data_IF_320321193964
#
_entry.id   IF_320321193964
#
_cell.length_a   1.000
_cell.length_b   1.000
_cell.length_c   1.000
_cell.angle_alpha   90.00
_cell.angle_beta   90.00
_cell.angle_gamma   90.00
#
_symmetry.space_group_name_H-M   'P 1'
#
loop_
_entity.id
_entity.type
_entity.pdbx_description
1 polymer ?
#
# COMPACT_ATOMS: atom_id res chain seq x y z
N UNK A 1 -50.21 7.32 45.13
CA UNK A 1 -49.81 7.34 46.30
C UNK A 1 -48.43 6.71 46.77
N UNK A 2 -47.88 7.52 47.86
CA UNK A 2 -46.60 7.39 48.75
C UNK A 2 -45.18 6.67 47.93
N UNK A 3 -44.08 7.80 48.27
CA UNK A 3 -43.68 9.08 49.12
C UNK A 3 -42.41 8.77 49.32
N UNK A 4 -41.28 10.06 48.99
CA UNK A 4 -39.29 9.55 49.25
C UNK A 4 -39.87 9.91 51.02
N UNK A 5 -38.40 10.26 51.21
CA UNK A 5 -37.04 10.81 50.54
C UNK A 5 -36.04 10.42 51.30
N UNK A 6 -34.24 10.93 50.92
CA UNK A 6 -33.41 11.32 51.51
C UNK A 6 -32.24 10.27 51.47
N UNK A 7 -30.82 11.03 51.44
CA UNK A 7 -30.58 12.32 51.64
C UNK A 7 -29.16 12.11 52.29
N UNK A 8 -27.72 13.00 51.68
CA UNK A 8 -27.11 13.23 52.44
C UNK A 8 -25.21 12.71 52.43
N UNK A 9 -24.41 13.32 53.20
CA UNK A 9 -23.02 13.45 52.14
C UNK A 9 -21.66 13.07 53.18
N UNK A 10 -20.53 12.72 53.16
CA UNK A 10 -19.26 12.32 53.84
C UNK A 10 -18.11 12.46 53.01
N UNK A 11 -16.80 13.07 52.86
CA UNK A 11 -15.94 13.02 52.86
C UNK A 11 -15.05 12.68 54.17
N UNK A 12 -13.83 12.25 54.32
CA UNK A 12 -12.98 12.19 54.40
C UNK A 12 -11.67 11.68 53.84
N UNK A 13 -10.73 12.06 53.57
CA UNK A 13 -9.42 13.11 53.75
C UNK A 13 -8.23 12.25 54.05
N UNK A 14 -6.86 13.40 53.70
CA UNK A 14 -5.57 13.40 53.95
C UNK A 14 -5.00 11.68 53.39
N UNK A 15 -3.89 12.24 52.92
CA UNK A 15 -2.47 12.62 53.71
C UNK A 15 -1.61 13.59 52.39
N UNK A 16 -0.75 14.22 52.92
CA UNK A 16 0.62 14.95 52.23
C UNK A 16 1.89 14.43 53.17
N UNK A 17 2.79 13.92 52.31
CA UNK A 17 4.05 12.68 53.00
C UNK A 17 5.37 13.57 52.05
N UNK A 18 6.08 14.40 52.59
CA UNK A 18 7.57 14.96 52.13
C UNK A 18 8.58 14.02 52.37
N UNK A 19 9.40 13.86 51.75
CA UNK A 19 11.19 13.85 51.94
C UNK A 19 11.76 12.58 51.89
N UNK A 20 12.89 13.39 51.32
CA UNK A 20 13.83 11.65 50.58
C UNK A 20 15.22 11.97 49.95
N UNK A 21 16.17 12.64 50.37
CA UNK A 21 17.25 12.71 49.78
C UNK A 21 18.22 11.71 49.75
N UNK A 22 18.81 11.46 48.63
CA UNK A 22 19.91 10.49 48.74
C UNK A 22 20.88 9.91 47.97
N UNK A 23 22.14 9.88 47.40
CA UNK A 23 22.87 10.13 46.22
C UNK A 23 23.28 8.89 46.43
N UNK A 24 23.64 7.69 45.12
CA UNK A 24 24.30 7.27 44.73
C UNK A 24 24.35 6.61 43.22
N UNK A 25 25.91 6.34 42.83
CA UNK A 25 26.16 6.43 41.04
C UNK A 25 26.08 5.07 40.77
N UNK A 26 25.25 4.55 39.87
CA UNK A 26 25.72 3.44 39.10
C UNK A 26 25.60 3.05 37.53
N UNK A 27 26.71 2.79 37.24
CA UNK A 27 27.13 2.50 35.61
C UNK A 27 26.05 1.84 34.92
N UNK A 28 25.30 2.22 33.97
CA UNK A 28 24.91 0.83 32.89
C UNK A 28 25.52 1.47 31.60
N UNK A 29 26.63 1.07 30.98
CA UNK A 29 27.31 0.70 29.89
C UNK A 29 26.27 0.48 28.55
N UNK A 30 25.93 1.20 28.17
CA UNK A 30 25.02 1.01 26.57
C UNK A 30 25.74 -0.03 25.69
N UNK A 31 25.29 -0.90 25.80
CA UNK A 31 25.32 -2.01 24.21
C UNK A 31 24.43 -1.88 23.67
N UNK A 32 23.45 -0.89 22.48
CA UNK A 32 22.85 -1.10 21.76
C UNK A 32 23.43 -2.13 20.58
N UNK A 33 22.96 -3.55 20.04
CA UNK A 33 23.17 -3.98 18.96
C UNK A 33 22.84 -3.78 17.84
N UNK A 34 23.82 -3.39 16.80
CA UNK A 34 23.23 -2.37 15.19
C UNK A 34 23.44 -4.08 14.71
N UNK A 35 21.75 -4.66 14.79
CA UNK A 35 21.72 -5.67 13.77
C UNK A 35 21.94 -5.18 12.53
N UNK A 36 22.84 -4.97 11.48
CA UNK A 36 22.95 -4.62 10.37
C UNK A 36 22.07 -5.94 9.65
N UNK A 37 21.09 -5.90 8.83
CA UNK A 37 20.25 -6.89 7.74
C UNK A 37 20.96 -6.79 6.83
N UNK A 38 21.45 -8.56 6.64
CA UNK A 38 22.13 -8.33 5.61
C UNK A 38 21.21 -8.75 4.30
N UNK A 39 21.61 -7.88 2.89
CA UNK A 39 20.94 -8.10 1.84
C UNK A 39 21.85 -9.00 1.01
N UNK A 40 21.20 -10.30 0.50
CA UNK A 40 21.79 -10.95 -0.49
C UNK A 40 20.76 -10.41 -1.56
N UNK A 41 22.06 -10.55 -2.76
CA UNK A 41 21.26 -10.36 -4.14
C UNK A 41 20.96 -11.85 -4.72
N UNK A 42 19.40 -11.74 -5.23
CA UNK A 42 19.29 -12.41 -6.00
C UNK A 42 19.15 -12.02 -7.40
N UNK A 43 19.59 -13.20 -8.44
CA UNK A 43 20.11 -12.61 -9.77
C UNK A 43 18.35 -12.78 -10.67
N UNK A 44 17.94 -11.77 -11.22
CA UNK A 44 16.99 -11.66 -11.93
C UNK A 44 17.32 -11.16 -13.45
N UNK A 45 16.68 -11.90 -14.35
CA UNK A 45 16.59 -11.77 -15.83
C UNK A 45 16.66 -10.48 -16.24
N UNK A 46 17.75 -10.30 -17.26
CA UNK A 46 18.02 -9.45 -18.76
C UNK A 46 16.77 -8.69 -19.28
N UNK A 47 16.07 -7.98 -19.05
CA UNK A 47 15.12 -7.05 -19.88
C UNK A 47 15.87 -6.19 -20.79
N UNK A 48 16.19 -6.54 -21.95
CA UNK A 48 16.59 -5.61 -22.92
C UNK A 48 16.39 -4.19 -23.67
N UNK A 49 14.73 -4.01 -23.08
CA UNK A 49 14.48 -2.21 -23.83
C UNK A 49 14.63 -1.15 -22.31
N UNK A 50 15.96 -0.46 -22.33
CA UNK A 50 15.95 0.28 -21.53
C UNK A 50 14.73 1.52 -21.38
N UNK A 51 13.49 1.43 -20.85
CA UNK A 51 12.52 2.17 -20.57
C UNK A 51 12.57 2.29 -18.93
N UNK A 52 11.96 2.96 -18.93
CA UNK A 52 11.78 3.52 -17.08
C UNK A 52 10.95 2.10 -16.95
N UNK A 53 11.12 1.65 -15.47
CA UNK A 53 10.28 0.97 -14.63
C UNK A 53 9.44 1.58 -14.26
N UNK A 54 8.19 0.78 -14.19
CA UNK A 54 6.97 1.38 -14.12
C UNK A 54 5.92 0.46 -13.24
N UNK A 55 6.18 0.63 -12.13
CA UNK A 55 5.71 -0.88 -11.01
C UNK A 55 3.83 -0.66 -11.60
N UNK A 56 3.40 -0.14 -11.77
CA UNK A 56 1.51 -0.37 -12.38
C UNK A 56 1.73 -0.69 -13.35
N UNK A 57 2.97 -0.57 -14.65
CA UNK A 57 2.84 -1.19 -15.72
C UNK A 57 3.84 -2.45 -15.70
N UNK A 58 4.33 -2.57 -15.29
CA UNK A 58 5.75 -3.94 -15.35
C UNK A 58 5.70 -4.34 -14.07
N UNK A 59 4.79 -4.17 -13.47
CA UNK A 59 4.67 -5.51 -11.89
C UNK A 59 5.39 -4.61 -10.85
N UNK A 60 4.90 -5.12 -9.58
CA UNK A 60 6.49 -5.04 -8.25
C UNK A 60 7.62 -6.01 -8.36
N UNK A 61 8.78 -5.33 -7.89
CA UNK A 61 9.42 -6.58 -7.41
C UNK A 61 9.74 -7.23 -6.48
N UNK A 62 10.39 -8.32 -6.27
CA UNK A 62 9.98 -9.24 -4.98
C UNK A 62 10.34 -8.40 -4.01
N UNK A 63 9.99 -7.92 -3.10
CA UNK A 63 10.59 -7.70 -1.78
C UNK A 63 11.90 -7.87 -1.25
N UNK A 64 12.37 -7.62 -0.27
CA UNK A 64 14.25 -8.34 -0.17
C UNK A 64 13.65 -9.36 0.64
N UNK A 65 12.37 -9.61 1.83
CA UNK A 65 11.73 -10.10 2.55
C UNK A 65 11.01 -11.34 2.57
N UNK A 66 10.78 -11.56 0.78
CA UNK A 66 9.87 -12.77 0.17
C UNK A 66 11.34 -14.00 0.50
N UNK A 67 12.84 -13.15 0.33
CA UNK A 67 13.63 -14.38 0.58
C UNK A 67 14.43 -14.56 1.97
N UNK A 68 13.20 -14.47 2.88
CA UNK A 68 13.55 -14.52 4.11
C UNK A 68 13.25 -15.75 4.64
N UNK A 69 14.28 -16.90 5.16
CA UNK A 69 13.49 -18.11 5.36
C UNK A 69 13.13 -18.24 6.97
N UNK A 70 13.01 -17.18 7.84
CA UNK A 70 12.11 -17.32 8.24
C UNK A 70 10.88 -16.30 8.25
N UNK A 71 10.35 -15.93 7.26
CA UNK A 71 9.21 -15.73 6.75
C UNK A 71 8.31 -16.84 6.54
N UNK A 72 7.04 -16.52 7.12
CA UNK A 72 6.40 -17.54 7.23
C UNK A 72 5.01 -17.29 6.32
N UNK A 73 4.69 -18.88 6.29
CA UNK A 73 3.02 -18.67 5.05
C UNK A 73 2.00 -18.62 6.18
N UNK A 74 0.81 -18.58 5.74
CA UNK A 74 -0.09 -18.07 6.65
C UNK A 74 -0.53 -16.68 7.61
N UNK A 75 -1.15 -16.83 8.91
CA UNK A 75 -1.71 -15.69 9.28
C UNK A 75 -0.84 -15.59 10.42
N UNK A 76 -0.08 -14.43 10.63
CA UNK A 76 0.68 -13.83 12.06
C UNK A 76 -0.42 -14.01 13.15
N UNK A 77 -0.49 -14.17 14.32
CA UNK A 77 -1.25 -13.90 15.71
C UNK A 77 -0.76 -12.25 16.33
N UNK A 78 -1.45 -11.81 16.70
CA UNK A 78 -1.43 -10.20 17.03
C UNK A 78 -1.97 -10.42 18.10
N UNK A 79 -1.54 -10.37 19.16
CA UNK A 79 -2.01 -9.85 20.78
C UNK A 79 -2.08 -8.22 21.48
N UNK A 80 -3.05 -7.36 21.89
CA UNK A 80 -2.80 -6.10 22.10
C UNK A 80 -1.82 -6.45 23.23
N UNK A 81 -1.09 -5.13 23.36
CA UNK A 81 -0.21 -4.98 24.65
C UNK A 81 -0.04 -5.17 25.86
N UNK A 82 0.34 -6.58 26.55
CA UNK A 82 -0.17 -6.98 27.90
C UNK A 82 -1.30 -7.93 27.89
N UNK A 83 -1.97 -8.55 26.99
CA UNK A 83 -3.26 -9.58 27.44
C UNK A 83 -2.59 -10.71 26.05
N UNK A 84 -2.67 -11.60 26.29
CA UNK A 84 -1.80 -12.70 25.62
C UNK A 84 -3.76 -13.61 25.49
N UNK A 85 -4.79 -13.26 25.90
CA UNK A 85 -5.96 -14.54 25.87
C UNK A 85 -6.12 -14.27 24.15
N UNK A 86 -6.43 -16.36 23.85
CA UNK A 86 -6.12 -15.97 22.67
C UNK A 86 -7.91 -16.08 22.01
N UNK A 87 -8.89 -15.57 22.79
CA UNK A 87 -10.17 -14.90 22.52
C UNK A 87 -10.42 -13.47 21.69
N UNK A 88 -9.19 -12.48 22.28
CA UNK A 88 -9.04 -11.72 21.21
C UNK A 88 -8.04 -11.23 20.48
N UNK A 89 -7.08 -12.27 19.97
CA UNK A 89 -6.04 -12.12 19.14
C UNK A 89 -6.58 -12.12 17.58
N UNK A 90 -5.54 -11.10 16.96
CA UNK A 90 -6.02 -10.77 15.54
C UNK A 90 -5.24 -12.00 14.83
N UNK A 91 -5.52 -11.77 13.80
CA UNK A 91 -4.49 -12.88 12.50
C UNK A 91 -4.06 -11.70 11.76
N UNK A 92 -3.11 -11.00 11.46
CA UNK A 92 -2.64 -10.21 10.79
C UNK A 92 -1.71 -11.07 9.36
N UNK A 93 -1.50 -10.09 8.16
CA UNK A 93 -0.56 -10.76 7.62
C UNK A 93 0.56 -10.91 8.21
N UNK A 94 1.84 -11.69 7.67
CA UNK A 94 3.81 -11.35 8.23
C UNK A 94 3.69 -10.02 8.45
N UNK A 95 4.53 -9.69 9.76
CA UNK A 95 4.85 -8.77 10.06
C UNK A 95 5.77 -7.64 9.19
N UNK A 96 6.79 -9.02 8.26
CA UNK A 96 7.26 -8.08 6.83
C UNK A 96 6.55 -6.83 6.01
N UNK A 97 5.02 -7.73 5.57
CA UNK A 97 4.58 -7.66 4.83
C UNK A 97 3.70 -6.27 5.56
N UNK A 98 2.81 -6.17 6.61
CA UNK A 98 2.45 -5.34 7.63
C UNK A 98 3.66 -3.99 7.60
N UNK A 99 4.32 -4.23 8.34
CA UNK A 99 5.62 -3.16 8.26
C UNK A 99 5.55 -2.11 6.66
N UNK A 100 5.67 -2.93 5.70
CA UNK A 100 6.42 -2.13 4.20
C UNK A 100 4.11 -1.28 4.08
N UNK A 101 3.70 -2.28 3.97
CA UNK A 101 2.35 -1.46 4.10
C UNK A 101 1.81 -0.25 4.72
N UNK A 102 2.78 0.07 5.92
CA UNK A 102 2.45 1.28 6.79
C UNK A 102 3.70 1.87 6.31
N UNK A 103 4.99 1.87 6.09
CA UNK A 103 6.26 2.16 5.31
C UNK A 103 5.72 2.50 4.24
N UNK A 104 4.84 2.25 3.63
CA UNK A 104 4.06 2.72 2.12
C UNK A 104 2.88 3.30 2.16
N UNK A 105 1.96 3.22 3.43
CA UNK A 105 0.96 4.18 4.11
C UNK A 105 -0.32 3.75 3.11
N UNK A 106 -0.34 2.68 3.01
CA UNK A 106 -1.14 1.65 1.87
C UNK A 106 -2.50 1.86 2.83
N UNK A 107 -2.78 1.68 4.29
CA UNK A 107 -3.80 1.75 5.36
C UNK A 107 -4.65 2.93 4.99
N UNK A 108 -4.42 3.90 5.19
CA UNK A 108 -4.53 5.35 4.76
C UNK A 108 -4.74 5.61 3.40
N UNK A 109 -4.25 4.95 1.98
CA UNK A 109 -4.20 5.40 0.57
C UNK A 109 -5.74 4.74 0.50
N UNK A 110 -6.16 2.81 1.41
CA UNK A 110 -7.27 2.24 0.72
C UNK A 110 -8.62 3.17 1.33
N UNK A 111 -8.54 4.00 2.61
CA UNK A 111 -9.02 5.02 3.16
C UNK A 111 -9.53 6.43 2.69
N UNK A 112 -8.67 6.85 2.18
CA UNK A 112 -8.58 7.66 1.04
C UNK A 112 -9.88 7.27 -0.34
N UNK A 113 -8.99 6.24 -0.69
CA UNK A 113 -9.94 5.79 -1.91
C UNK A 113 -11.33 5.24 -1.89
N UNK A 114 -12.10 5.02 -0.84
CA UNK A 114 -12.88 4.41 -0.19
C UNK A 114 -13.79 6.34 0.11
N UNK A 115 -12.99 7.15 0.35
CA UNK A 115 -13.74 8.27 0.89
C UNK A 115 -14.02 8.97 -0.26
N UNK A 116 -12.87 9.32 -1.05
CA UNK A 116 -13.25 10.17 -2.35
C UNK A 116 -14.27 9.67 -3.54
N UNK A 117 -15.09 8.18 -3.27
CA UNK A 117 -16.01 7.52 -3.61
C UNK A 117 -17.35 8.07 -2.95
N UNK A 118 -17.06 8.84 -1.90
CA UNK A 118 -18.61 9.28 -0.80
C UNK A 118 -18.48 11.05 -1.18
N UNK A 119 -17.48 11.44 -1.99
CA UNK A 119 -17.34 13.09 -2.06
C UNK A 119 -18.68 13.78 -2.24
N UNK A 120 -19.44 13.06 -3.24
CA UNK A 120 -20.70 13.64 -4.03
C UNK A 120 -22.19 13.24 -3.19
N UNK A 121 -22.05 12.50 -2.37
CA UNK A 121 -23.04 11.79 -1.55
C UNK A 121 -23.29 12.88 -0.20
N UNK A 122 -24.22 12.58 -0.05
CA UNK A 122 -24.99 13.42 1.87
C UNK A 122 -23.95 12.99 3.01
N UNK A 123 -23.29 13.26 3.60
CA UNK A 123 -22.22 13.08 4.76
C UNK A 123 -20.10 13.26 4.21
N UNK A 124 -20.47 13.10 2.69
CA UNK A 124 -19.06 13.36 1.42
C UNK A 124 -18.12 12.37 2.14
N UNK A 125 -16.94 12.82 2.02
CA UNK A 125 -15.38 11.41 1.81
C UNK A 125 -15.25 11.57 3.76
N UNK A 126 -16.46 11.23 4.30
CA UNK A 126 -15.99 11.48 6.36
C UNK A 126 -15.03 10.62 6.68
N UNK A 127 -14.55 9.79 6.18
CA UNK A 127 -13.89 8.89 6.66
C UNK A 127 -11.90 9.56 6.26
N UNK A 128 -12.24 10.84 5.43
CA UNK A 128 -11.12 10.72 4.48
C UNK A 128 -9.93 11.65 6.37
N UNK A 129 -8.56 11.59 5.96
CA UNK A 129 -7.63 12.63 6.65
C UNK A 129 -7.34 13.08 6.07
N UNK A 130 -6.96 13.18 4.84
CA UNK A 130 -6.15 14.39 3.84
C UNK A 130 -7.38 15.35 3.31
N UNK A 131 -9.10 15.36 3.61
CA UNK A 131 -9.73 16.12 2.89
C UNK A 131 -9.73 16.31 1.37
N UNK A 132 -9.94 14.17 1.13
CA UNK A 132 -9.60 13.96 -0.28
C UNK A 132 -10.54 14.59 -1.09
N UNK A 133 -11.82 15.08 -0.70
CA UNK A 133 -12.64 15.36 -1.22
C UNK A 133 -12.53 17.22 -2.13
N UNK A 134 -11.20 17.72 -1.45
CA UNK A 134 -10.60 18.75 -1.80
C UNK A 134 -9.94 18.70 -3.35
N UNK A 135 -9.70 17.89 -3.75
CA UNK A 135 -8.77 17.54 -4.91
C UNK A 135 -9.90 16.98 -5.74
N UNK A 136 -10.76 17.52 -6.08
CA UNK A 136 -11.80 17.87 -7.43
C UNK A 136 -11.60 16.98 -8.53
N UNK A 137 -10.31 17.25 -8.90
CA UNK A 137 -9.62 16.25 -10.00
C UNK A 137 -9.63 15.36 -10.09
N UNK A 138 -9.83 14.50 -8.82
CA UNK A 138 -9.17 13.18 -8.14
C UNK A 138 -10.67 12.54 -8.37
N UNK A 139 -11.71 13.19 -7.93
CA UNK A 139 -13.24 12.60 -7.65
C UNK A 139 -14.02 11.81 -8.74
N UNK A 140 -13.99 10.45 -8.72
CA UNK A 140 -14.17 9.81 -9.83
C UNK A 140 -16.05 10.34 -10.02
N UNK A 141 -16.88 9.97 -11.23
CA UNK A 141 -17.62 10.04 -12.01
C UNK A 141 -18.88 9.16 -11.37
N UNK A 142 -18.20 8.18 -11.50
CA UNK A 142 -18.86 6.95 -10.71
C UNK A 142 -18.39 7.10 -9.09
N UNK A 143 -19.94 7.02 -8.48
CA UNK A 143 -19.76 7.59 -6.63
C UNK A 143 -20.10 6.23 -6.13
N UNK A 144 -19.80 6.07 -4.39
CA UNK A 144 -20.17 4.91 -3.65
C UNK A 144 -21.61 4.46 -3.92
N UNK A 145 -21.77 2.81 -4.38
CA UNK A 145 -23.11 2.39 -4.70
C UNK A 145 -24.07 3.37 -5.18
N UNK A 146 -23.43 3.96 -6.40
CA UNK A 146 -24.60 4.80 -7.06
C UNK A 146 -24.81 4.62 -8.79
N UNK A 147 -23.64 3.88 -9.04
CA UNK A 147 -24.10 3.00 -10.50
C UNK A 147 -23.49 1.96 -10.57
N UNK A 148 -23.09 0.90 -11.91
CA UNK A 148 -22.31 -0.34 -11.63
C UNK A 148 -20.97 0.10 -12.39
N UNK A 149 -20.66 1.13 -12.63
CA UNK A 149 -19.21 1.58 -12.65
C UNK A 149 -18.67 1.82 -11.35
N UNK A 150 -19.31 1.90 -10.44
CA UNK A 150 -18.49 1.78 -8.59
C UNK A 150 -18.15 0.77 -8.63
N UNK A 151 -19.61 -0.24 -8.82
CA UNK A 151 -18.72 -1.72 -8.57
C UNK A 151 -17.94 -2.36 -9.57
N UNK A 152 -17.79 -1.95 -10.82
CA UNK A 152 -16.71 -1.84 -11.52
C UNK A 152 -15.04 -1.66 -11.24
N UNK A 153 -15.33 -0.44 -10.20
CA UNK A 153 -14.20 0.12 -10.05
C UNK A 153 -13.60 -0.58 -8.44
N UNK A 154 -14.14 -0.85 -7.89
CA UNK A 154 -14.07 -1.73 -6.66
C UNK A 154 -13.73 -3.27 -6.82
N UNK A 155 -13.87 -4.26 -7.79
CA UNK A 155 -13.34 -5.24 -8.49
C UNK A 155 -11.76 -5.07 -8.76
N UNK A 156 -11.88 -3.82 -9.62
CA UNK A 156 -10.63 -3.70 -9.91
C UNK A 156 -9.28 -2.98 -8.87
N UNK A 157 -9.92 -2.34 -7.88
CA UNK A 157 -8.87 -1.68 -7.30
C UNK A 157 -8.52 -2.75 -6.12
N UNK A 158 -9.56 -3.70 -5.96
CA UNK A 158 -9.33 -4.77 -5.00
C UNK A 158 -8.09 -5.80 -5.74
N UNK A 159 -8.38 -6.30 -6.59
CA UNK A 159 -7.64 -6.84 -7.46
C UNK A 159 -6.33 -6.43 -7.61
N UNK A 160 -6.10 -5.11 -8.49
CA UNK A 160 -4.75 -4.41 -8.11
C UNK A 160 -4.32 -4.82 -6.24
N UNK A 161 -4.64 -4.54 -5.44
CA UNK A 161 -3.77 -4.58 -4.48
C UNK A 161 -3.45 -6.19 -4.14
N UNK A 162 -4.39 -7.11 -4.41
CA UNK A 162 -3.93 -8.26 -4.54
C UNK A 162 -3.06 -9.22 -5.65
N UNK A 163 -2.81 -8.03 -6.33
CA UNK A 163 -1.65 -9.10 -7.55
C UNK A 163 -0.98 -8.38 -7.13
N UNK A 164 -0.78 -6.35 -6.62
CA UNK A 164 0.75 -6.19 -6.35
C UNK A 164 1.52 -6.69 -5.19
N UNK A 165 0.57 -7.24 -3.36
CA UNK A 165 1.31 -7.84 -2.57
C UNK A 165 1.59 -9.73 -3.19
N UNK A 166 1.16 -10.13 -4.14
CA UNK A 166 1.22 -11.53 -4.84
C UNK A 166 2.53 -11.06 -5.53
N UNK A 167 2.84 -9.93 -6.25
CA UNK A 167 4.30 -9.44 -6.73
C UNK A 167 5.40 -9.08 -5.76
N UNK A 168 5.21 -8.77 -5.08
CA UNK A 168 6.06 -8.35 -3.55
C UNK A 168 6.62 -9.34 -3.14
N UNK A 169 5.25 -10.70 -2.94
CA UNK A 169 5.92 -11.33 -1.80
C UNK A 169 5.21 -12.78 -2.88
N UNK A 170 5.72 -13.12 -3.84
CA UNK A 170 5.70 -14.33 -4.78
C UNK A 170 5.52 -16.02 -4.18
N UNK A 171 6.53 -15.67 -3.26
CA UNK A 171 7.46 -17.13 -2.80
C UNK A 171 5.85 -17.65 -0.67
N UNK A 172 5.69 -16.24 -0.55
CA UNK A 172 4.30 -15.68 0.14
C UNK A 172 3.04 -15.65 -0.28
N UNK A 173 2.94 -16.08 -1.88
CA UNK A 173 1.38 -15.94 -2.45
C UNK A 173 0.17 -16.74 -1.74
N UNK A 174 0.15 -17.26 -0.71
CA UNK A 174 -0.90 -17.98 -0.51
C UNK A 174 -1.42 -16.94 0.53
N UNK A 175 -0.79 -15.83 1.58
CA UNK A 175 -1.42 -15.36 2.45
C UNK A 175 -2.30 -14.18 1.93
N UNK A 176 -2.19 -14.07 0.05
CA UNK A 176 -2.65 -13.46 -0.55
C UNK A 176 -3.84 -14.07 -1.19
N UNK A 177 -4.03 -15.87 -1.11
CA UNK A 177 -4.83 -16.30 -2.04
C UNK A 177 -6.33 -16.34 -1.32
N UNK A 178 -7.34 -16.25 -2.10
CA UNK A 178 -8.57 -16.35 -0.99
C UNK A 178 -9.09 -17.56 -0.83
N UNK A 179 -9.82 -17.40 -0.24
CA UNK A 179 -11.28 -19.10 -0.14
C UNK A 179 -11.26 -19.05 -1.56
N UNK A 180 -11.45 -20.61 -1.77
CA UNK A 180 -11.59 -20.66 -3.05
C UNK A 180 -13.36 -21.05 -3.01
N UNK A 181 -14.15 -21.19 -2.20
CA UNK A 181 -15.24 -21.22 -1.98
C UNK A 181 -15.99 -20.36 -0.94
N UNK A 182 -17.35 -19.65 -0.69
CA UNK A 182 -17.92 -18.81 0.54
C UNK A 182 -17.26 -20.22 1.32
N UNK A 183 -17.21 -19.34 2.75
CA UNK A 183 -16.69 -20.09 3.66
C UNK A 183 -18.17 -20.45 4.44
N UNK A 184 -18.79 -21.58 4.47
CA UNK A 184 -19.69 -21.98 5.27
C UNK A 184 -19.98 -22.85 6.70
N UNK A 185 -18.99 -23.33 7.21
CA UNK A 185 -18.54 -23.84 8.13
C UNK A 185 -17.07 -23.56 9.19
N UNK A 186 -17.29 -23.59 10.71
CA UNK A 186 -15.95 -22.99 11.08
C UNK A 186 -14.64 -23.89 10.46
N UNK A 187 -14.98 -25.05 10.12
CA UNK A 187 -13.83 -25.88 8.96
C UNK A 187 -12.92 -24.99 8.04
N UNK A 188 -14.03 -24.57 7.07
CA UNK A 188 -13.22 -23.71 6.16
C UNK A 188 -12.59 -22.40 6.44
N UNK A 189 -12.08 -21.84 7.77
CA UNK A 189 -11.68 -21.08 8.46
C UNK A 189 -10.22 -21.52 9.08
N UNK A 190 -9.26 -20.31 9.12
CA UNK A 190 -8.37 -20.82 9.76
C UNK A 190 -8.65 -21.22 11.16
N UNK A 191 -7.40 -21.97 12.09
CA UNK A 191 -7.93 -22.64 13.20
C UNK A 191 -7.96 -21.33 14.35
N UNK A 192 -7.69 -20.74 14.18
CA UNK A 192 -7.55 -19.43 15.10
C UNK A 192 -9.02 -18.96 15.72
N UNK A 193 -9.62 -18.78 14.25
CA UNK A 193 -11.24 -18.32 13.47
C UNK A 193 -12.34 -19.29 14.26
N UNK A 194 -12.27 -20.57 14.11
CA UNK A 194 -13.33 -21.41 14.09
C UNK A 194 -13.70 -21.14 16.02
N UNK A 195 -13.21 -20.43 16.92
CA UNK A 195 -13.89 -20.45 18.00
C UNK A 195 -14.83 -18.91 17.75
N UNK A 196 -14.41 -18.02 16.94
CA UNK A 196 -14.87 -17.26 16.72
C UNK A 196 -16.28 -17.08 15.47
N UNK A 197 -16.15 -18.04 15.05
CA UNK A 197 -17.35 -19.02 14.34
C UNK A 197 -18.56 -18.24 14.91
N UNK A 198 -19.58 -18.15 13.67
CA UNK A 198 -21.14 -17.73 13.78
C UNK A 198 -21.58 -18.41 12.59
N UNK A 199 -22.79 -18.78 12.50
CA UNK A 199 -23.28 -19.79 11.36
C UNK A 199 -23.85 -17.74 10.81
N UNK A 200 -23.84 -18.55 9.46
CA UNK A 200 -24.31 -17.20 8.39
C UNK A 200 -25.76 -17.33 8.30
N UNK A 201 -26.64 -16.31 7.81
CA UNK A 201 -27.62 -16.30 8.16
C UNK A 201 -28.17 -16.87 5.80
N UNK A 202 -29.60 -16.99 5.76
CA UNK A 202 -29.97 -18.10 4.38
C UNK A 202 -29.74 -16.98 3.75
N UNK A 203 -29.57 -15.50 3.76
CA UNK A 203 -29.37 -14.78 2.18
C UNK A 203 -28.10 -15.08 2.59
N UNK A 204 -26.79 -14.80 3.16
CA UNK A 204 -25.49 -14.52 2.52
C UNK A 204 -25.23 -15.96 1.92
N UNK A 205 -25.70 -17.08 3.14
CA UNK A 205 -25.20 -18.68 2.25
C UNK A 205 -25.97 -18.63 0.78
N UNK A 206 -26.94 -18.33 0.72
CA UNK A 206 -26.97 -17.67 -0.77
C UNK A 206 -26.75 -17.03 -1.65
N UNK A 207 -26.58 -15.98 -1.40
CA UNK A 207 -25.22 -14.88 -2.26
C UNK A 207 -24.08 -15.38 -1.95
N UNK A 208 -23.41 -16.55 -1.29
CA UNK A 208 -22.10 -17.19 -1.36
C UNK A 208 -22.38 -18.00 -2.27
N UNK A 209 -23.57 -19.07 -2.74
CA UNK A 209 -23.33 -20.22 -3.37
C UNK A 209 -23.57 -19.32 -4.80
N UNK A 210 -24.52 -18.01 -4.62
CA UNK A 210 -24.66 -17.63 -6.28
C UNK A 210 -23.10 -16.92 -6.85
N UNK A 211 -22.25 -16.73 -6.05
CA UNK A 211 -20.88 -16.26 -6.13
C UNK A 211 -19.80 -17.31 -6.71
N UNK A 212 -20.28 -18.78 -6.09
CA UNK A 212 -19.10 -19.81 -5.84
C UNK A 212 -19.61 -20.61 -7.35
N UNK A 213 -21.13 -20.22 -7.59
CA UNK A 213 -21.81 -21.33 -8.63
C UNK A 213 -21.75 -19.90 -9.77
N UNK A 214 -21.05 -18.85 -10.26
CA UNK A 214 -21.54 -17.66 -10.63
C UNK A 214 -21.50 -17.83 -12.58
N UNK A 215 -20.67 -19.19 -12.99
CA UNK A 215 -20.39 -19.63 -13.88
C UNK A 215 -21.90 -20.50 -14.58
N UNK A 216 -22.67 -20.89 -14.50
CA UNK A 216 -23.86 -20.91 -14.26
C UNK A 216 -24.74 -20.14 -14.97
N UNK A 217 -25.66 -20.41 -16.04
CA UNK A 217 -26.31 -19.47 -17.20
C UNK A 217 -27.45 -18.68 -15.78
N UNK A 218 -27.83 -19.72 -15.02
CA UNK A 218 -28.94 -18.87 -14.18
C UNK A 218 -28.26 -17.84 -13.86
N UNK A 219 -27.13 -17.85 -13.06
CA UNK A 219 -26.40 -17.09 -12.30
C UNK A 219 -25.72 -15.77 -13.18
N UNK A 220 -25.11 -16.51 -14.96
CA UNK A 220 -24.40 -15.26 -14.98
C UNK A 220 -25.56 -14.35 -15.50
N UNK A 221 -26.82 -14.98 -16.00
CA UNK A 221 -28.20 -14.24 -16.58
C UNK A 221 -28.36 -12.72 -15.74
N UNK A 222 -28.09 -12.84 -14.68
CA UNK A 222 -28.21 -12.00 -13.33
C UNK A 222 -27.49 -10.51 -13.53
N UNK A 223 -26.65 -10.94 -14.04
CA UNK A 223 -25.34 -9.76 -14.02
C UNK A 223 -25.24 -9.64 -15.95
N UNK A 224 -25.62 -7.90 -16.23
CA UNK A 224 -25.36 -8.29 -17.30
C UNK A 224 -23.91 -7.94 -17.63
N UNK A 225 -22.88 -7.12 -16.66
CA UNK A 225 -22.20 -6.75 -16.94
C UNK A 225 -20.90 -6.86 -15.61
N UNK A 226 -19.81 -6.73 -15.33
CA UNK A 226 -18.82 -6.46 -14.40
C UNK A 226 -19.34 -5.81 -13.34
N UNK A 227 -19.73 -4.34 -13.72
CA UNK A 227 -19.95 -3.52 -12.54
C UNK A 227 -20.63 -4.23 -12.21
N UNK A 228 -22.32 -4.66 -12.70
CA UNK A 228 -23.37 -5.09 -11.65
C UNK A 228 -23.23 -6.05 -10.98
N UNK A 229 -22.09 -7.02 -11.38
CA UNK A 229 -21.80 -7.93 -10.33
C UNK A 229 -20.74 -7.39 -8.82
N UNK A 230 -19.91 -6.83 -9.25
CA UNK A 230 -19.26 -5.88 -8.35
C UNK A 230 -20.09 -4.77 -7.52
N UNK A 231 -21.21 -4.00 -8.20
CA UNK A 231 -21.67 -3.62 -7.36
C UNK A 231 -23.12 -4.58 -5.89
N UNK A 232 -23.17 -5.82 -6.36
CA UNK A 232 -23.90 -6.79 -5.90
C UNK A 232 -22.82 -7.27 -5.03
N UNK A 233 -21.54 -7.48 -5.01
CA UNK A 233 -21.19 -7.69 -4.43
C UNK A 233 -20.69 -6.70 -2.77
N UNK A 234 -20.03 -5.32 -3.16
CA UNK A 234 -19.94 -4.40 -2.16
C UNK A 234 -20.99 -4.02 -1.20
N UNK A 235 -21.86 -3.04 -1.89
CA UNK A 235 -23.23 -3.04 -1.40
C UNK A 235 -24.04 -2.89 -0.88
N UNK A 236 -23.96 -1.99 0.45
CA UNK A 236 -25.11 -2.40 1.79
C UNK A 236 -26.60 -2.84 1.25
N UNK A 237 -27.42 -3.97 2.28
CA UNK A 237 -28.62 -4.48 2.00
C UNK A 237 -29.95 -2.98 1.64
N UNK A 238 -30.59 -2.96 0.47
CA UNK A 238 -30.90 -1.72 0.58
C UNK A 238 -31.20 -0.84 -0.53
N UNK A 239 -29.46 -0.79 -1.31
CA UNK A 239 -28.87 0.32 -2.09
C UNK A 239 -29.49 -0.13 -3.28
N UNK A 240 -30.07 0.58 -4.39
CA UNK A 240 -30.97 0.68 -5.64
C UNK A 240 -29.78 0.99 -6.87
N UNK A 241 -29.04 0.34 -7.37
CA UNK A 241 -28.87 0.81 -8.50
C UNK A 241 -29.62 2.08 -9.58
N UNK A 242 -29.28 2.80 -9.61
CA UNK A 242 -30.11 3.49 -10.14
C UNK A 242 -30.49 3.67 -12.04
N UNK A 243 -29.99 2.62 -12.22
CA UNK A 243 -30.25 2.03 -13.70
C UNK A 243 -29.75 1.20 -14.16
N UNK A 244 -29.99 0.23 -14.97
CA UNK A 244 -31.22 -0.57 -15.05
C UNK A 244 -30.92 -2.30 -14.53
N UNK A 245 -30.41 -1.91 -13.37
CA UNK A 245 -30.90 -3.94 -13.18
C UNK A 245 -31.63 -4.39 -12.61
N UNK A 246 -32.53 -5.19 -12.95
CA UNK A 246 -33.67 -5.64 -12.32
C UNK A 246 -33.27 -6.99 -11.03
N UNK A 247 -34.07 -6.81 -9.93
CA UNK A 247 -34.57 -7.36 -9.38
C UNK A 247 -33.37 -8.86 -8.73
N UNK A 248 -32.15 -8.15 -8.50
CA UNK A 248 -31.58 -9.19 -8.01
C UNK A 248 -31.81 -9.52 -6.34
N UNK A 249 -31.25 -10.47 -6.03
CA UNK A 249 -31.05 -10.94 -4.29
C UNK A 249 -30.40 -10.83 -3.42
N UNK A 250 -30.55 -9.05 -2.52
CA UNK A 250 -30.49 -8.60 -2.01
C UNK A 250 -29.26 -8.74 -0.85
N UNK A 251 -27.53 -8.61 -0.58
CA UNK A 251 -26.94 -9.10 0.66
C UNK A 251 -25.60 -8.16 1.06
N UNK A 252 -25.78 -7.38 0.31
CA UNK A 252 -24.57 -6.47 1.08
C UNK A 252 -22.94 -7.72 1.12
N UNK A 253 -22.96 -8.29 0.50
CA UNK A 253 -21.61 -9.56 1.13
C UNK A 253 -20.72 -9.21 1.56
N UNK A 254 -19.95 -8.22 1.15
CA UNK A 254 -18.40 -7.66 1.31
C UNK A 254 -18.61 -6.66 2.58
N UNK A 255 -19.81 -5.97 2.81
CA UNK A 255 -20.16 -5.56 4.03
C UNK A 255 -20.54 -6.79 5.10
N UNK A 256 -21.18 -7.82 5.48
CA UNK A 256 -21.38 -9.00 6.21
C UNK A 256 -20.23 -9.55 5.94
N UNK A 257 -19.26 -9.63 5.27
CA UNK A 257 -17.34 -10.12 5.41
C UNK A 257 -17.13 -9.51 6.28
N UNK A 258 -16.97 -8.19 6.46
CA UNK A 258 -16.24 -7.55 6.94
C UNK A 258 -17.10 -7.49 8.26
N UNK A 259 -17.76 -7.37 8.48
CA UNK A 259 -18.68 -7.58 9.92
C UNK A 259 -18.75 -9.30 10.62
N UNK A 260 -19.34 -10.31 9.62
CA UNK A 260 -18.77 -11.56 10.38
C UNK A 260 -17.36 -11.99 11.40
N UNK A 261 -16.15 -11.29 11.14
CA UNK A 261 -14.91 -11.76 11.39
C UNK A 261 -14.93 -10.08 12.80
N UNK A 262 -15.54 -9.28 12.79
CA UNK A 262 -15.54 -8.66 13.99
C UNK A 262 -15.42 -9.13 14.98
N UNK A 263 -14.13 -8.80 16.33
CA UNK A 263 -13.79 -9.72 17.40
C UNK A 263 -14.51 -8.37 18.48
N UNK A 264 -15.46 -9.04 19.67
CA UNK A 264 -15.75 -8.17 20.59
C UNK A 264 -14.31 -7.37 21.27
N UNK A 265 -14.85 -5.71 21.08
CA UNK A 265 -14.17 -4.79 21.38
C UNK A 265 -13.17 -4.36 20.24
N UNK A 266 -13.81 -4.38 18.86
CA UNK A 266 -12.97 -3.98 17.75
C UNK A 266 -11.12 -3.89 18.10
N UNK A 267 -10.64 -4.75 17.53
CA UNK A 267 -9.18 -4.80 18.05
C UNK A 267 -8.46 -4.44 16.79
N UNK A 268 -6.89 -3.90 17.28
CA UNK A 268 -6.49 -2.76 16.58
C UNK A 268 -6.41 -3.02 15.02
N UNK A 269 -6.35 -4.46 14.27
CA UNK A 269 -6.27 -4.54 13.42
C UNK A 269 -7.35 -5.64 12.91
N UNK A 270 -8.39 -5.78 13.63
CA UNK A 270 -9.84 -6.12 13.42
C UNK A 270 -10.48 -5.91 11.83
N UNK A 271 -10.84 -6.96 10.64
CA UNK A 271 -11.34 -6.87 9.88
C UNK A 271 -12.80 -5.93 9.74
N UNK A 272 -12.88 -5.51 10.81
CA UNK A 272 -14.41 -4.73 10.91
C UNK A 272 -13.95 -3.43 11.26
N UNK A 273 -12.45 -2.66 11.64
CA UNK A 273 -11.87 -1.57 11.28
C UNK A 273 -11.01 -0.96 9.93
N UNK A 274 -12.46 0.02 9.81
CA UNK A 274 -12.27 -0.01 8.33
C UNK A 274 -10.32 1.28 8.04
N UNK A 275 -10.18 1.80 8.82
CA UNK A 275 -8.58 2.60 8.85
C UNK A 275 -7.74 1.38 8.83
N UNK A 276 -7.34 -0.12 9.17
CA UNK A 276 -6.64 -0.88 9.01
C UNK A 276 -6.84 -2.42 8.45
N UNK A 277 -8.14 -2.88 8.31
CA UNK A 277 -8.74 -3.67 7.81
C UNK A 277 -7.83 -4.64 6.78
N UNK A 278 -6.99 -3.99 6.29
CA UNK A 278 -5.68 -4.69 5.52
C UNK A 278 -4.82 -5.54 6.09
N UNK A 279 -4.78 -4.80 7.38
CA UNK A 279 -3.87 -5.50 8.10
C UNK A 279 -4.11 -7.41 8.55
N UNK A 280 -5.77 -7.06 8.21
CA UNK A 280 -5.98 -8.87 8.74
C UNK A 280 -5.86 -9.43 7.99
N UNK A 281 -5.35 -10.86 8.15
CA UNK A 281 -5.48 -11.98 7.13
C UNK A 281 -6.68 -12.33 6.52
N UNK A 282 -7.78 -11.88 7.34
CA UNK A 282 -9.32 -12.63 6.47
C UNK A 282 -9.34 -11.52 5.66
N UNK A 283 -9.39 -9.96 5.72
CA UNK A 283 -9.51 -9.46 4.43
C UNK A 283 -8.97 -9.84 3.35
N UNK A 284 -7.48 -10.56 3.21
CA UNK A 284 -7.59 -11.11 2.15
C UNK A 284 -7.61 -12.07 1.20
N UNK A 285 -8.12 -13.21 2.09
CA UNK A 285 -8.99 -14.64 2.50
C UNK A 285 -10.26 -13.92 1.78
N UNK A 286 -11.32 -13.03 2.41
CA UNK A 286 -12.29 -13.13 1.61
C UNK A 286 -12.50 -12.16 0.06
N UNK A 287 -11.45 -10.93 0.17
CA UNK A 287 -11.41 -10.02 -0.76
C UNK A 287 -11.13 -11.40 -2.13
N UNK A 288 -10.05 -12.05 -1.73
CA UNK A 288 -9.11 -13.01 -2.80
C UNK A 288 -10.88 -14.20 -3.21
N UNK A 289 -11.77 -14.47 -2.22
CA UNK A 289 -12.51 -15.01 -2.99
C UNK A 289 -13.86 -14.06 -4.21
N UNK A 290 -13.80 -12.85 -3.44
CA UNK A 290 -14.38 -11.91 -4.38
C UNK A 290 -13.79 -12.19 -5.83
N UNK A 291 -12.75 -12.40 -5.80
CA UNK A 291 -12.13 -11.69 -6.64
C UNK A 291 -11.65 -13.12 -7.55
N UNK A 292 -11.86 -14.43 -7.16
CA UNK A 292 -11.77 -15.59 -7.69
C UNK A 292 -13.47 -15.92 -8.21
N UNK A 293 -14.16 -15.29 -8.01
CA UNK A 293 -15.99 -15.04 -8.25
C UNK A 293 -15.96 -14.11 -9.55
N UNK A 294 -15.41 -12.79 -9.36
CA UNK A 294 -15.13 -12.29 -10.44
C UNK A 294 -14.29 -12.98 -11.15
N UNK A 295 -13.55 -13.57 -11.31
CA UNK A 295 -12.53 -14.15 -12.65
C UNK A 295 -13.31 -15.35 -13.47
N UNK A 296 -14.09 -16.19 -12.61
CA UNK A 296 -14.92 -16.72 -12.96
C UNK A 296 -16.27 -16.69 -13.74
N UNK A 297 -16.89 -15.29 -13.40
CA UNK A 297 -17.33 -14.75 -13.81
C UNK A 297 -16.80 -13.88 -15.67
N UNK A 298 -15.64 -13.27 -15.24
CA UNK A 298 -15.26 -12.98 -16.58
C UNK A 298 -14.86 -13.88 -17.60
N UNK A 299 -14.48 -15.00 -17.27
CA UNK A 299 -14.72 -16.52 -18.24
C UNK A 299 -15.20 -17.06 -18.34
N UNK A 300 -16.75 -16.84 -18.31
CA UNK A 300 -18.02 -17.57 -18.47
C UNK A 300 -18.82 -16.52 -19.36
N UNK A 301 -18.21 -15.31 -19.34
CA UNK A 301 -18.60 -14.12 -20.58
C UNK A 301 -17.61 -13.87 -21.79
N UNK A 302 -16.57 -14.38 -21.27
CA UNK A 302 -15.49 -14.59 -22.54
C UNK A 302 -14.44 -13.83 -22.75
N UNK A 303 -14.35 -12.72 -21.41
CA UNK A 303 -13.63 -12.07 -21.08
C UNK A 303 -12.21 -12.46 -20.74
N UNK A 304 -10.91 -12.07 -21.22
CA UNK A 304 -9.70 -12.55 -20.69
C UNK A 304 -8.94 -11.94 -19.84
N UNK A 305 -8.17 -12.62 -18.68
CA UNK A 305 -7.09 -12.09 -17.84
C UNK A 305 -6.33 -11.10 -18.69
N UNK A 306 -6.09 -11.19 -19.78
CA UNK A 306 -5.18 -10.15 -20.73
C UNK A 306 -6.14 -9.19 -21.27
N UNK A 307 -7.59 -9.03 -21.33
CA UNK A 307 -7.70 -7.53 -21.89
C UNK A 307 -7.56 -6.55 -21.94
N UNK A 308 -6.98 -6.04 -22.71
CA UNK A 308 -6.03 -4.43 -22.85
C UNK A 308 -7.34 -3.60 -21.99
N UNK A 309 -8.26 -3.60 -21.92
CA UNK A 309 -9.36 -2.39 -21.24
C UNK A 309 -9.12 -2.58 -19.88
N UNK A 310 -8.60 -4.20 -19.36
CA UNK A 310 -8.61 -4.78 -17.79
C UNK A 310 -7.10 -4.24 -17.38
N UNK A 311 -6.13 -3.97 -18.24
CA UNK A 311 -4.95 -4.05 -18.04
C UNK A 311 -5.17 -2.67 -17.74
N UNK A 312 -5.09 -1.61 -18.60
CA UNK A 312 -5.60 -0.20 -18.27
C UNK A 312 -6.50 0.32 -17.42
N UNK A 313 -7.50 -0.12 -16.90
CA UNK A 313 -8.04 -0.08 -15.40
C UNK A 313 -7.01 -0.35 -14.45
N UNK A 314 -6.35 -1.84 -14.10
CA UNK A 314 -5.56 -1.78 -12.90
C UNK A 314 -4.43 -1.05 -13.06
N UNK A 315 -3.81 -0.24 -14.24
CA UNK A 315 -2.66 0.81 -14.12
C UNK A 315 -3.44 2.05 -13.73
N UNK A 316 -4.31 2.22 -14.01
CA UNK A 316 -5.54 3.57 -13.42
C UNK A 316 -5.30 3.42 -11.81
N UNK A 317 -6.26 2.03 -11.28
CA UNK A 317 -6.09 2.11 -9.84
C UNK A 317 -5.11 1.80 -8.85
N UNK A 318 -3.81 1.51 -10.25
CA UNK A 318 -2.12 1.52 -8.78
C UNK A 318 -2.11 3.02 -9.09
N UNK A 319 -2.16 3.80 -10.32
CA UNK A 319 -1.78 5.15 -9.60
C UNK A 319 -2.83 6.15 -9.43
N UNK A 320 -4.07 6.09 -9.25
CA UNK A 320 -4.85 6.66 -7.80
C UNK A 320 -4.18 6.26 -6.40
N UNK A 321 -3.72 5.30 -6.47
CA UNK A 321 -3.49 5.04 -4.99
C UNK A 321 -2.24 5.36 -4.73
N UNK A 322 -1.10 5.23 -5.67
CA UNK A 322 -0.17 5.76 -5.49
C UNK A 322 0.09 7.54 -5.19
N UNK A 323 -1.20 8.12 -6.15
CA UNK A 323 -1.13 9.76 -5.56
C UNK A 323 -1.84 10.05 -4.33
N UNK A 324 -3.11 8.95 -3.97
CA UNK A 324 -3.32 9.29 -2.86
C UNK A 324 -2.30 8.98 -1.45
N UNK A 325 -1.25 8.06 -1.50
CA UNK A 325 -0.20 7.76 -0.51
C UNK A 325 0.83 8.91 -1.08
N UNK A 326 0.78 9.89 -2.08
CA UNK A 326 1.97 10.85 -2.35
C UNK A 326 1.03 12.11 -1.38
N UNK A 327 -0.54 12.06 -1.23
CA UNK A 327 -0.92 13.13 -0.80
C UNK A 327 -0.57 12.70 0.73
N UNK A 328 -1.00 11.98 1.25
CA UNK A 328 -1.07 11.35 2.74
C UNK A 328 0.65 11.60 3.31
N UNK A 329 1.09 11.41 2.16
CA UNK A 329 2.94 11.14 2.87
C UNK A 329 3.76 12.62 2.69
N UNK A 330 3.20 13.84 1.59
CA UNK A 330 3.45 15.13 2.02
C UNK A 330 2.94 16.10 1.72
N UNK A 331 2.22 15.67 3.04
CA UNK A 331 0.93 16.70 3.01
C UNK A 331 0.71 17.73 1.64
N UNK A 332 0.27 17.23 0.40
CA UNK A 332 0.30 18.08 -0.73
C UNK A 332 -1.23 18.39 -0.60
N UNK A 333 -1.26 19.86 -1.38
CA UNK A 333 -2.43 21.11 -1.64
C UNK A 333 -3.07 20.41 -2.89
N UNK A 334 -4.41 20.48 -2.88
CA UNK A 334 -5.03 19.89 -4.47
C UNK A 334 -4.03 20.58 -6.11
N UNK A 335 -3.48 22.22 -5.46
CA UNK A 335 -3.09 22.17 -6.44
C UNK A 335 -1.26 21.84 -7.38
N UNK A 336 -1.00 21.15 -6.04
CA UNK A 336 0.23 20.22 -6.39
C UNK A 336 0.08 18.84 -7.22
N UNK A 337 -1.19 18.61 -6.91
CA UNK A 337 -1.29 17.47 -7.79
C UNK A 337 -2.17 17.26 -8.86
N UNK A 338 -1.43 16.56 -9.72
CA UNK A 338 -1.26 16.26 -11.21
C UNK A 338 -2.71 14.92 -11.09
N UNK A 339 -3.36 15.13 -12.71
CA UNK A 339 -4.25 13.79 -12.42
C UNK A 339 -3.37 12.60 -12.83
N UNK A 340 -3.23 11.70 -12.21
CA UNK A 340 -2.55 10.18 -12.15
C UNK A 340 -2.20 9.64 -13.49
N UNK A 341 -3.73 9.73 -14.58
CA UNK A 341 -4.11 9.25 -15.78
C UNK A 341 -3.05 10.02 -17.10
N UNK A 342 -2.76 11.25 -16.53
CA UNK A 342 -2.40 11.98 -17.54
C UNK A 342 -1.43 11.54 -18.53
N UNK A 343 -1.21 11.54 -19.58
CA UNK A 343 0.09 10.75 -20.33
C UNK A 343 0.75 11.87 -19.92
N UNK A 344 1.89 11.60 -19.77
CA UNK A 344 3.37 12.15 -19.55
C UNK A 344 3.82 13.07 -20.94
N UNK A 345 4.48 14.02 -21.08
CA UNK A 345 5.51 14.53 -22.07
C UNK A 345 6.21 13.45 -22.81
N UNK A 346 6.51 13.84 -23.74
CA UNK A 346 7.09 13.34 -24.80
C UNK A 346 8.36 14.18 -24.70
N UNK A 347 9.86 13.68 -23.47
CA UNK A 347 10.62 13.87 -23.50
C UNK A 347 12.11 13.55 -24.35
N UNK A 348 12.95 14.12 -24.41
CA UNK A 348 14.24 13.83 -25.23
C UNK A 348 15.45 14.50 -24.56
N UNK A 349 16.35 14.01 -25.00
CA UNK A 349 18.23 14.73 -23.96
C UNK A 349 18.25 13.76 -23.47
N UNK A 350 20.05 14.29 -22.92
CA UNK A 350 20.70 13.21 -22.16
C UNK A 350 20.65 12.43 -20.68
N UNK A 351 19.71 13.40 -20.11
CA UNK A 351 19.13 12.26 -19.14
C UNK A 351 17.91 11.90 -19.20
N UNK A 352 16.93 12.04 -20.25
CA UNK A 352 15.92 11.31 -20.24
C UNK A 352 16.24 10.17 -20.95
N UNK A 353 17.17 9.75 -22.02
CA UNK A 353 17.95 8.77 -22.74
C UNK A 353 18.93 8.38 -22.12
N UNK A 354 19.59 8.82 -21.26
CA UNK A 354 21.09 7.79 -21.05
C UNK A 354 21.26 7.74 -19.36
N UNK A 355 20.59 8.79 -18.84
CA UNK A 355 20.60 8.68 -17.08
C UNK A 355 19.35 8.38 -16.36
N UNK A 356 18.71 8.59 -16.55
CA UNK A 356 17.09 8.17 -16.13
C UNK A 356 16.77 6.35 -16.62
N UNK A 357 17.27 5.88 -17.53
CA UNK A 357 17.42 4.64 -17.95
C UNK A 357 18.28 4.04 -16.69
N UNK A 358 19.21 4.16 -16.14
CA UNK A 358 20.27 3.95 -15.15
C UNK A 358 19.52 3.63 -14.30
N UNK A 359 18.46 4.28 -13.62
CA UNK A 359 17.84 4.80 -12.10
C UNK A 359 16.58 3.39 -12.26
N UNK A 360 16.15 3.43 -13.35
CA UNK A 360 14.89 2.36 -14.02
C UNK A 360 15.37 0.87 -14.18
N UNK A 361 16.55 0.82 -14.49
CA UNK A 361 16.97 -0.78 -14.47
C UNK A 361 16.99 -1.21 -13.51
N UNK A 362 16.41 -2.72 -13.62
CA UNK A 362 16.02 -3.87 -13.17
C UNK A 362 17.56 -4.66 -12.07
N UNK A 363 18.73 -4.17 -13.12
CA UNK A 363 19.90 -4.34 -11.79
C UNK A 363 20.04 -3.55 -11.26
N UNK A 364 20.17 -1.90 -11.21
CA UNK A 364 20.58 -1.00 -10.82
C UNK A 364 19.88 -0.94 -9.04
N UNK A 365 18.28 -1.16 -9.46
CA UNK A 365 17.44 -1.10 -8.71
C UNK A 365 16.97 0.13 -7.65
N UNK A 366 17.28 1.51 -8.46
CA UNK A 366 16.96 2.64 -7.39
C UNK A 366 15.98 3.31 -8.10
N UNK A 367 15.60 2.97 -9.29
CA UNK A 367 13.55 2.61 -9.06
C UNK A 367 12.66 1.59 -7.60
N UNK A 368 13.54 0.78 -7.89
CA UNK A 368 12.66 -0.03 -7.06
C UNK A 368 12.81 0.29 -4.93
N UNK A 369 14.07 1.24 -4.81
CA UNK A 369 14.03 1.54 -3.37
C UNK A 369 13.29 3.40 -3.44
N UNK A 370 12.92 3.63 -4.69
CA UNK A 370 12.76 5.23 -4.81
C UNK A 370 11.79 5.35 -6.41
N UNK A 371 10.31 4.52 -5.81
CA UNK A 371 9.58 4.36 -6.73
C UNK A 371 8.41 6.18 -6.29
N UNK A 372 7.46 5.88 -6.86
CA UNK A 372 6.64 7.36 -6.26
C UNK A 372 6.06 6.21 -5.00
N UNK A 373 4.97 4.62 -5.03
CA UNK A 373 4.58 4.71 -3.78
C UNK A 373 5.81 4.10 -2.60
N UNK A 374 7.92 4.03 -3.00
CA UNK A 374 8.52 3.94 -2.12
C UNK A 374 9.69 5.08 -2.30
N UNK A 375 9.15 6.46 -2.44
CA UNK A 375 10.09 7.30 -2.59
C UNK A 375 11.14 7.29 -1.17
N UNK A 376 12.02 6.77 -1.19
CA UNK A 376 12.93 6.55 -0.10
C UNK A 376 13.43 7.84 0.31
N UNK A 377 13.99 8.16 1.37
CA UNK A 377 14.07 9.53 1.26
C UNK A 377 13.36 11.13 0.93
N UNK A 378 12.36 10.88 0.51
CA UNK A 378 11.53 12.21 -0.16
C UNK A 378 11.78 12.06 -1.74
N UNK A 379 12.87 10.87 -2.62
CA UNK A 379 13.11 11.20 -3.52
C UNK A 379 12.29 9.69 -4.39
N UNK A 380 11.91 10.46 -5.88
CA UNK A 380 11.46 9.40 -6.76
C UNK A 380 12.44 9.25 -8.12
N UNK A 381 12.75 8.55 -8.17
CA UNK A 381 13.96 8.29 -9.84
C UNK A 381 13.10 7.67 -10.91
N UNK A 382 12.14 6.96 -10.95
CA UNK A 382 11.60 6.98 -11.77
C UNK A 382 10.27 6.20 -11.49
N UNK A 383 9.31 5.61 -12.84
CA UNK A 383 7.96 5.53 -12.35
C UNK A 383 7.24 6.24 -14.06
N UNK A 384 6.12 6.68 -13.46
CA UNK A 384 4.98 7.38 -14.03
C UNK A 384 4.68 8.67 -13.89
N UNK A 385 6.59 9.43 -13.98
CA UNK A 385 7.31 11.14 -13.40
C UNK A 385 7.60 11.37 -14.73
N UNK A 386 7.58 12.82 -15.07
CA UNK A 386 8.41 13.42 -15.92
C UNK A 386 9.85 13.58 -15.70
N UNK A 387 10.98 13.39 -16.62
CA UNK A 387 12.52 13.43 -16.15
C UNK A 387 12.34 14.98 -15.61
N UNK A 388 11.94 15.82 -16.27
CA UNK A 388 11.92 16.94 -15.92
C UNK A 388 11.92 17.43 -14.32
N UNK A 389 10.88 16.49 -13.73
CA UNK A 389 10.07 16.72 -12.53
C UNK A 389 11.52 15.86 -11.34
N UNK A 390 11.55 14.85 -12.14
CA UNK A 390 12.97 14.04 -11.21
C UNK A 390 14.32 14.67 -11.62
N UNK A 391 14.32 15.55 -12.26
CA UNK A 391 15.68 16.74 -12.00
C UNK A 391 15.56 17.63 -11.68
N UNK A 392 14.23 18.43 -11.12
CA UNK A 392 14.28 19.50 -10.80
C UNK A 392 14.03 19.01 -8.95
N UNK A 393 13.54 17.71 -8.50
CA UNK A 393 13.94 16.91 -7.34
C UNK A 393 15.09 16.82 -6.97
N UNK A 394 16.21 16.57 -7.93
CA UNK A 394 17.70 16.35 -7.50
C UNK A 394 18.85 17.52 -7.56
N UNK A 395 18.28 18.35 -8.33
CA UNK A 395 18.93 19.38 -8.21
C UNK A 395 19.39 20.45 -7.62
N UNK A 396 20.43 21.00 -6.69
CA UNK A 396 20.60 22.29 -5.69
C UNK A 396 19.33 21.65 -4.56
N UNK A 397 18.87 20.33 -4.67
CA UNK A 397 18.23 19.93 -3.18
C UNK A 397 19.53 19.38 -2.54
N UNK A 398 19.09 19.57 -0.78
CA UNK A 398 20.14 18.84 -0.19
C UNK A 398 19.26 17.78 0.27
N UNK A 399 20.48 16.88 0.60
CA UNK A 399 20.21 15.17 0.46
C UNK A 399 19.67 14.79 2.02
N UNK A 400 18.59 14.41 2.16
CA UNK A 400 17.87 14.25 4.45
C UNK A 400 19.52 12.89 4.60
N UNK A 401 19.68 12.18 3.50
CA UNK A 401 20.67 11.40 4.45
C UNK A 401 22.64 11.56 3.65
N UNK A 402 22.14 12.83 3.32
CA UNK A 402 24.06 12.95 2.81
C UNK A 402 24.73 14.10 3.37
N UNK A 403 24.03 14.40 4.72
CA UNK A 403 24.86 15.23 5.98
C UNK A 403 24.68 16.73 5.18
N UNK A 404 25.96 17.03 5.02
CA UNK A 404 26.54 18.63 4.68
C UNK A 404 26.29 18.16 2.95
N UNK A 405 25.74 17.26 2.07
CA UNK A 405 25.97 17.17 1.04
C UNK A 405 24.60 17.28 -0.02
N UNK A 406 24.69 17.95 -1.02
CA UNK A 406 23.48 18.11 -2.41
C UNK A 406 22.88 17.06 -2.58
N UNK A 407 22.10 16.58 -3.09
CA UNK A 407 21.70 15.63 -3.91
C UNK A 407 22.50 15.10 -5.27
N UNK A 408 22.24 16.57 -6.06
CA UNK A 408 23.23 17.01 -7.78
C UNK A 408 23.59 18.19 -7.21
N UNK A 409 24.60 18.42 -7.41
CA UNK A 409 25.54 20.18 -8.00
C UNK A 409 25.91 20.14 -9.17
N UNK A 410 25.65 20.61 -9.57
CA UNK A 410 25.23 21.01 -11.23
C UNK A 410 27.46 21.57 -11.37
N UNK A 411 27.75 20.88 -12.13
CA UNK A 411 28.93 20.93 -12.76
C UNK A 411 30.48 20.17 -11.83
N UNK A 412 29.78 19.68 -10.93
CA UNK A 412 30.43 18.62 -9.60
C UNK A 412 30.06 17.55 -8.97
N UNK A 413 30.38 16.27 -9.73
CA UNK A 413 30.40 15.07 -9.08
C UNK A 413 30.86 14.82 -8.11
N UNK A 414 31.92 15.34 -7.87
CA UNK A 414 32.71 14.91 -6.28
C UNK A 414 31.68 15.49 -5.09
N UNK A 415 31.00 16.82 -5.21
CA UNK A 415 30.26 17.06 -4.41
C UNK A 415 28.86 16.95 -4.30
N UNK A 416 28.39 15.80 -5.77
CA UNK A 416 26.51 15.12 -5.70
C UNK A 416 26.94 13.90 -4.85
N UNK A 417 25.95 13.99 -3.82
CA UNK A 417 25.81 13.03 -3.25
C UNK A 417 25.03 11.48 -3.90
N UNK A 418 24.07 12.15 -4.84
CA UNK A 418 23.82 11.00 -5.74
C UNK A 418 24.92 10.42 -6.44
N UNK A 419 25.63 10.35 -7.33
CA UNK A 419 27.21 10.32 -7.73
C UNK A 419 27.96 9.56 -7.03
N UNK A 420 28.28 10.14 -5.96
CA UNK A 420 29.19 9.66 -4.59
C UNK A 420 28.58 8.32 -4.14
N UNK A 421 27.04 8.52 -3.54
CA UNK A 421 26.02 6.86 -3.09
C UNK A 421 26.66 5.92 -4.34
N UNK A 422 26.12 6.37 -5.49
CA UNK A 422 26.18 5.49 -6.89
C UNK A 422 27.29 4.81 -7.16
N UNK A 423 28.65 5.30 -6.97
CA UNK A 423 29.85 4.66 -7.16
C UNK A 423 30.53 4.51 -6.04
N UNK A 424 29.47 4.08 -4.61
CA UNK A 424 30.36 3.47 -3.97
C UNK A 424 31.32 4.72 -2.93
N UNK A 425 31.76 6.04 -3.12
CA UNK A 425 32.41 7.14 -2.76
C UNK A 425 32.44 7.78 -1.51
N UNK A 426 31.05 7.38 -1.48
CA UNK A 426 30.20 7.93 -0.38
C UNK A 426 31.10 7.74 1.23
N UNK A 427 31.68 6.67 1.18
CA UNK A 427 32.28 6.11 1.97
C UNK A 427 33.68 7.18 2.57
N UNK A 428 34.20 7.75 1.46
CA UNK A 428 35.24 8.24 2.01
C UNK A 428 35.77 9.59 1.59
N UNK A 429 34.61 10.66 1.76
CA UNK A 429 34.33 11.41 1.13
C UNK A 429 34.32 11.99 2.15
N UNK A 430 34.41 12.15 3.34
CA UNK A 430 33.79 12.77 4.80
C UNK A 430 32.66 13.67 5.14
N UNK A 431 31.79 12.63 4.95
CA UNK A 431 30.18 13.27 5.05
C UNK A 431 29.89 13.41 6.45
N UNK A 432 29.48 14.86 6.76
CA UNK A 432 29.45 14.68 8.46
C UNK A 432 27.78 15.83 8.57
N UNK A 433 27.38 14.25 9.84
CA UNK A 433 25.51 15.12 9.88
C UNK A 433 25.55 16.48 10.06
N UNK A 434 24.83 17.10 10.10
CA UNK A 434 23.94 18.58 10.00
C UNK A 434 22.90 18.52 11.18
N UNK A 435 22.47 19.40 12.05
CA UNK A 435 21.60 19.69 12.55
C UNK A 435 19.47 19.51 11.55
N UNK A 436 20.49 18.98 10.59
CA UNK A 436 18.69 18.56 10.04
C UNK A 436 18.87 17.19 8.64
N UNK A 437 20.23 16.62 8.74
CA UNK A 437 20.79 15.38 7.96
C UNK A 437 21.26 14.69 8.70
N UNK A 438 21.11 13.31 8.28
CA UNK A 438 21.83 12.08 9.14
C UNK A 438 22.89 12.13 8.05
N UNK A 439 24.01 11.52 8.20
CA UNK A 439 24.80 11.17 7.39
C UNK A 439 25.15 9.58 7.10
N UNK A 440 24.53 9.21 5.75
CA UNK A 440 24.78 7.51 5.76
C UNK A 440 25.51 7.14 4.27
N UNK A 441 26.76 6.69 4.58
CA UNK A 441 27.36 6.65 3.72
C UNK A 441 27.86 5.30 2.70
N UNK A 442 27.13 4.76 3.37
CA UNK A 442 27.12 2.89 2.26
C UNK A 442 26.86 3.13 0.79
N UNK A 443 27.05 2.54 0.10
CA UNK A 443 26.63 1.80 -1.65
C UNK A 443 25.18 2.49 -1.70
N UNK A 444 24.70 2.81 -2.53
CA UNK A 444 23.08 3.01 -3.10
C UNK A 444 23.28 2.39 -4.65
N UNK A 445 22.52 1.30 -4.84
CA UNK A 445 21.37 0.60 -3.86
C UNK A 445 21.88 -0.52 -2.94
N UNK A 446 21.73 -0.22 -1.88
CA UNK A 446 23.17 -1.52 -0.80
C UNK A 446 23.17 -2.71 -1.42
N UNK A 447 24.54 -2.57 -1.48
CA UNK A 447 24.94 -4.07 -1.93
C UNK A 447 26.37 -4.68 -1.42
N UNK A 448 26.30 -5.81 -1.05
CA UNK A 448 27.82 -6.34 -0.41
C UNK A 448 29.22 -6.64 -1.53
N UNK A 449 28.45 -6.48 -2.69
CA UNK A 449 29.61 -6.43 -4.01
C UNK A 449 30.54 -5.17 -4.61
N UNK A 450 29.45 -3.70 -3.79
CA UNK A 450 29.77 -2.81 -3.93
C UNK A 450 28.76 -2.22 -5.11
N UNK A 451 29.33 -0.88 -5.79
CA UNK A 451 27.97 -0.34 -7.13
C UNK A 451 27.13 -1.87 -7.62
N UNK A 452 26.52 -1.59 -8.15
CA UNK A 452 25.80 -2.38 -8.98
C UNK A 452 25.68 -1.63 -10.29
N UNK A 453 26.35 -0.43 -10.24
CA UNK A 453 25.77 0.64 -11.64
C UNK A 453 27.68 0.30 -12.24
N UNK A 454 27.26 -0.34 -13.88
CA UNK A 454 28.53 -0.15 -14.41
C UNK A 454 29.64 0.94 -14.54
N UNK A 455 30.69 0.92 -15.08
CA UNK A 455 31.62 1.93 -15.21
C UNK A 455 31.08 2.87 -16.50
N UNK A 456 29.94 2.55 -16.95
CA UNK A 456 29.79 3.43 -18.50
C UNK A 456 28.36 3.89 -18.08
N UNK A 457 27.44 3.48 -16.99
CA UNK A 457 27.00 4.38 -16.54
C UNK A 457 27.12 5.11 -15.12
N UNK A 458 28.09 5.07 -14.75
CA UNK A 458 28.56 6.09 -13.45
C UNK A 458 28.95 6.87 -14.52
N UNK A 459 29.65 7.03 -15.33
CA UNK A 459 30.72 7.38 -16.10
C UNK A 459 29.71 8.70 -16.86
N UNK A 460 28.47 7.93 -17.08
CA UNK A 460 27.30 9.02 -18.02
C UNK A 460 26.50 9.63 -17.36
N UNK A 461 26.34 9.46 -16.12
CA UNK A 461 25.96 9.79 -14.59
C UNK A 461 27.05 11.50 -14.33
N UNK A 462 28.14 10.93 -14.24
CA UNK A 462 29.12 11.75 -14.12
C UNK A 462 29.02 12.97 -15.09
N UNK A 463 29.60 12.48 -16.49
CA UNK A 463 28.88 13.64 -17.38
C UNK A 463 27.78 14.55 -17.28
N UNK A 464 26.95 13.72 -17.03
CA UNK A 464 25.18 14.64 -16.84
C UNK A 464 25.66 15.77 -15.82
N UNK A 465 26.42 15.43 -14.90
CA UNK A 465 26.49 16.34 -13.57
C UNK A 465 27.49 17.85 -14.18
N UNK A 466 28.35 16.96 -14.97
CA UNK A 466 29.52 17.98 -15.27
C UNK A 466 28.74 18.55 -16.33
N UNK A 467 28.30 18.53 -17.27
CA UNK A 467 27.98 19.39 -18.28
C UNK A 467 26.38 19.83 -17.58
N UNK A 468 26.16 20.53 -16.43
CA UNK A 468 25.32 21.60 -15.04
C UNK A 468 24.16 21.21 -14.68
N UNK A 469 23.89 18.89 -15.23
CA UNK A 469 22.86 18.58 -14.82
C UNK A 469 21.47 19.06 -15.00
N UNK A 470 21.30 19.60 -16.73
CA UNK A 470 20.37 19.63 -17.41
C UNK A 470 19.39 18.93 -17.39
N UNK A 471 17.64 19.19 -17.34
CA UNK A 471 16.59 18.50 -17.57
C UNK A 471 16.21 18.49 -18.88
N UNK A 472 15.55 17.35 -19.91
CA UNK A 472 14.74 18.04 -21.00
C UNK A 472 14.45 18.86 -21.13
N UNK A 473 14.49 19.99 -22.28
CA UNK A 473 13.89 21.06 -22.83
C UNK A 473 12.60 21.29 -22.58
#
# INVERSE_FOLDING_TARGET
MSGGPGGGPGGPGATSGAGGSGPGPSSSSGSQAGSGAGSHSGTGGEDTAGRPHDHCVDGYLPHPSDSDPNMKDGPADFYPPGNTDPNIVDTTVQPEVLQWMYDNSWQAAHVEWHAIRACNLPGGGGLSKVNICSFEQLVPQDQNCQTAGDGYQFLVFHRHMIQALKQLWPNHSEQFTGFTKFPTSAEDVPPQWRSAWRDWDSAALEAGRIGDEIDKPENLARFPDEGTLGFWLQCNVGQRLRSPANNMPWVGLHFALHAKWARPGNTAHGVNNTNVNIDNYMFWKLHGWIDNVWEKYRLAKGLLPTDEKLKHDLIAQCREMDTEIKIIKEDLTPDEVTNPNEPLPVETGFFHETVRPMFENTRNLCSGCHAESGANAGLTLGGHISSRKIVDALVNRPSKNGGQFKLVVPGDPDNSWLYLKASGRAETVGCQQTATAQCIPGVMPPSTGGPTATARELENLRQWILDGAEGPP
#
